data_IF_439464511310
#
_entry.id   IF_439464511310
#
_cell.length_a   1.000
_cell.length_b   1.000
_cell.length_c   1.000
_cell.angle_alpha   90.00
_cell.angle_beta   90.00
_cell.angle_gamma   90.00
#
_symmetry.space_group_name_H-M   'P 1'
#
loop_
_entity.id
_entity.type
_entity.pdbx_description
1 polymer ?
#
# COMPACT_ATOMS: atom_id res chain seq x y z
N UNK A 1 -2.17 41.53 -17.28
CA UNK A 1 -1.89 40.41 -15.84
C UNK A 1 -2.95 41.30 -14.63
N UNK A 2 -3.84 40.71 -14.21
CA UNK A 2 -4.67 41.61 -12.87
C UNK A 2 -4.14 41.75 -12.25
N UNK A 3 -4.28 42.99 -10.94
CA UNK A 3 -3.33 43.01 -10.43
C UNK A 3 -3.56 42.27 -9.13
N UNK A 4 -4.63 42.11 -8.53
CA UNK A 4 -4.96 41.00 -7.53
C UNK A 4 -4.23 39.56 -7.85
N UNK A 5 -4.12 39.41 -9.17
CA UNK A 5 -3.75 37.74 -9.02
C UNK A 5 -1.97 38.06 -8.66
N UNK A 6 -1.13 39.15 -8.75
CA UNK A 6 0.09 39.98 -8.68
C UNK A 6 -0.05 39.56 -7.10
N UNK A 7 -0.76 40.25 -6.46
CA UNK A 7 -1.05 40.47 -4.84
C UNK A 7 -0.97 38.92 -4.13
N UNK A 8 -1.85 38.03 -5.01
CA UNK A 8 -1.75 37.10 -4.43
C UNK A 8 -0.57 36.06 -4.72
N UNK A 9 -0.01 35.74 -5.56
CA UNK A 9 1.39 35.54 -5.92
C UNK A 9 2.11 35.88 -4.99
N UNK A 10 2.71 37.13 -4.61
CA UNK A 10 3.37 37.71 -3.91
C UNK A 10 3.11 37.44 -2.63
N UNK A 11 1.72 37.24 -2.09
CA UNK A 11 1.47 36.77 -0.66
C UNK A 11 1.65 35.37 -0.20
N UNK A 12 1.74 34.68 -1.44
CA UNK A 12 2.04 32.81 -1.68
C UNK A 12 3.60 32.57 -1.41
N UNK A 13 4.16 33.37 -2.50
CA UNK A 13 5.71 33.75 -1.98
C UNK A 13 5.83 34.19 -0.55
N UNK A 14 5.99 34.70 -0.29
CA UNK A 14 5.95 35.57 1.30
C UNK A 14 5.55 34.43 2.43
N UNK A 15 4.78 34.07 2.19
CA UNK A 15 4.08 32.72 2.97
C UNK A 15 5.67 31.21 3.03
N UNK A 16 5.65 31.04 1.37
CA UNK A 16 6.82 29.63 1.39
C UNK A 16 7.93 30.40 1.82
N UNK A 17 8.56 31.49 1.68
CA UNK A 17 9.54 31.73 2.11
C UNK A 17 9.74 32.43 3.59
N UNK A 18 8.56 32.71 4.63
CA UNK A 18 8.69 32.44 5.43
C UNK A 18 8.65 30.97 6.56
N UNK A 19 7.57 30.26 5.57
CA UNK A 19 7.58 28.56 6.14
C UNK A 19 8.72 28.18 5.91
N UNK A 20 9.91 28.25 4.49
CA UNK A 20 11.11 27.38 4.33
C UNK A 20 11.91 28.40 5.67
N UNK A 21 11.97 29.71 5.77
CA UNK A 21 12.79 29.59 7.56
C UNK A 21 12.65 29.52 8.26
N UNK A 22 11.02 29.07 8.83
CA UNK A 22 11.14 28.27 10.18
C UNK A 22 11.52 26.80 10.04
N UNK A 23 11.01 26.41 9.22
CA UNK A 23 11.94 25.22 8.82
C UNK A 23 12.93 24.68 8.68
N UNK A 24 13.75 26.16 8.32
CA UNK A 24 15.81 25.32 8.44
C UNK A 24 15.57 25.33 7.11
N UNK A 25 15.09 25.80 5.95
CA UNK A 25 15.67 25.17 4.57
C UNK A 25 16.65 26.25 4.23
N UNK A 26 18.02 25.27 4.08
CA UNK A 26 19.29 26.07 3.70
C UNK A 26 19.59 25.73 2.90
N UNK A 27 19.30 26.64 1.18
CA UNK A 27 20.08 26.26 0.23
C UNK A 27 21.59 26.51 -0.43
N UNK A 28 21.95 26.92 0.77
CA UNK A 28 23.74 26.69 0.66
C UNK A 28 24.24 25.65 1.30
N UNK A 29 23.87 25.05 2.70
CA UNK A 29 23.84 23.27 3.26
C UNK A 29 23.67 23.08 1.73
N UNK A 30 22.39 22.81 1.12
CA UNK A 30 22.07 21.78 0.00
C UNK A 30 23.81 22.04 -1.06
N UNK A 31 23.90 23.36 -1.70
CA UNK A 31 25.01 23.15 -2.08
C UNK A 31 26.14 22.39 -1.59
N UNK A 32 26.99 22.88 -0.86
CA UNK A 32 27.92 22.51 -0.02
C UNK A 32 27.88 20.40 0.36
N UNK A 33 26.43 20.38 -0.08
CA UNK A 33 25.98 18.62 0.25
C UNK A 33 26.63 18.04 -0.99
N UNK A 34 26.29 18.71 -1.93
CA UNK A 34 26.60 18.12 -3.07
C UNK A 34 27.81 17.24 -3.98
N UNK A 35 28.82 18.03 -3.32
CA UNK A 35 30.09 16.97 -3.49
C UNK A 35 29.86 15.66 -2.57
N UNK A 36 29.42 15.67 -1.61
CA UNK A 36 29.05 14.24 -0.66
C UNK A 36 28.00 13.18 -1.67
N UNK A 37 27.12 13.71 -2.55
CA UNK A 37 26.06 12.96 -3.24
C UNK A 37 27.49 12.12 -4.08
N UNK A 38 28.41 12.93 -4.93
CA UNK A 38 29.66 12.18 -5.41
C UNK A 38 30.63 11.23 -4.80
N UNK A 39 30.64 11.24 -3.83
CA UNK A 39 31.07 10.36 -2.87
C UNK A 39 30.42 8.94 -2.71
N UNK A 40 28.84 9.35 -2.00
CA UNK A 40 27.89 8.23 -2.03
C UNK A 40 27.95 7.38 -3.66
N UNK A 41 27.73 8.39 -4.49
CA UNK A 41 27.51 7.66 -5.84
C UNK A 41 29.14 7.00 -6.34
N UNK A 42 30.06 7.60 -6.20
CA UNK A 42 31.34 6.34 -6.41
C UNK A 42 31.25 4.96 -5.17
N UNK A 43 30.82 5.38 -4.15
CA UNK A 43 30.70 3.77 -3.46
C UNK A 43 30.45 3.03 -3.81
N UNK A 44 28.55 3.83 -4.48
CA UNK A 44 27.40 2.47 -5.34
C UNK A 44 28.02 2.30 -6.17
N UNK A 45 29.22 2.42 -6.50
CA UNK A 45 29.82 1.87 -8.04
C UNK A 45 31.17 0.95 -7.27
N UNK A 46 31.45 0.89 -6.83
CA UNK A 46 32.66 0.21 -6.08
C UNK A 46 32.05 -1.08 -5.52
N UNK A 47 31.95 -2.08 -6.42
CA UNK A 47 31.44 -3.51 -5.76
C UNK A 47 32.30 -4.66 -5.18
N UNK A 48 32.73 -4.73 -4.24
CA UNK A 48 32.87 -6.04 -3.47
C UNK A 48 32.77 -7.14 -3.92
N UNK A 49 33.22 -7.83 -4.68
CA UNK A 49 32.36 -9.13 -4.98
C UNK A 49 32.64 -10.10 -3.84
N UNK A 50 33.21 -10.40 -2.80
CA UNK A 50 33.41 -10.89 -1.57
C UNK A 50 31.68 -11.09 -0.67
N UNK A 51 31.17 -9.80 -0.69
CA UNK A 51 29.90 -9.91 -0.52
C UNK A 51 28.58 -10.51 -0.80
N UNK A 52 28.61 -10.97 -2.51
CA UNK A 52 27.65 -11.10 -3.54
C UNK A 52 26.64 -12.35 -2.90
N UNK A 53 27.53 -13.16 -2.04
CA UNK A 53 26.72 -14.75 -1.77
C UNK A 53 25.98 -14.14 -0.63
N UNK A 54 26.13 -13.40 0.02
CA UNK A 54 24.97 -12.60 1.89
C UNK A 54 24.11 -11.82 0.82
N UNK A 55 24.46 -10.98 0.45
CA UNK A 55 23.51 -9.79 -0.79
C UNK A 55 22.76 -10.74 -1.43
N UNK A 56 22.97 -11.54 -2.20
CA UNK A 56 21.92 -13.05 -2.66
C UNK A 56 20.89 -13.17 -1.87
N UNK A 57 21.34 -13.92 -0.96
CA UNK A 57 20.74 -14.53 0.18
C UNK A 57 19.68 -13.73 0.81
N UNK A 58 20.22 -12.35 1.27
CA UNK A 58 19.38 -11.21 2.06
C UNK A 58 18.30 -10.99 0.94
N UNK A 59 18.79 -11.02 -0.73
CA UNK A 59 17.66 -10.73 -1.59
C UNK A 59 16.36 -11.59 -1.78
N UNK A 60 17.05 -13.11 -1.82
CA UNK A 60 15.68 -13.77 -1.78
C UNK A 60 14.89 -14.06 -0.47
N UNK A 61 15.39 -13.96 0.41
CA UNK A 61 14.75 -14.28 1.75
C UNK A 61 13.78 -12.76 1.73
N UNK A 62 14.18 -11.33 1.47
CA UNK A 62 12.86 -9.93 0.81
C UNK A 62 11.89 -10.71 0.32
N UNK A 63 12.65 -11.36 -1.32
CA UNK A 63 11.08 -11.92 -2.24
C UNK A 63 10.88 -13.18 -1.15
N UNK A 64 10.97 -13.65 -0.78
CA UNK A 64 10.54 -14.88 0.38
C UNK A 64 9.44 -14.45 1.10
N UNK A 65 9.83 -13.23 2.35
CA UNK A 65 8.83 -12.42 3.16
C UNK A 65 7.72 -12.02 2.00
N UNK A 66 8.10 -11.13 1.53
CA UNK A 66 7.39 -10.36 0.59
C UNK A 66 6.12 -11.52 -0.33
N UNK A 67 6.58 -12.26 -0.98
CA UNK A 67 5.48 -13.45 -1.17
C UNK A 67 4.76 -13.41 -0.21
N UNK A 68 5.44 -14.60 0.56
CA UNK A 68 4.26 -15.20 1.93
C UNK A 68 3.48 -14.45 2.66
N UNK A 69 4.09 -13.26 2.59
CA UNK A 69 3.16 -11.32 3.30
C UNK A 69 1.83 -11.23 2.47
N UNK A 70 2.56 -11.14 1.43
CA UNK A 70 1.12 -10.68 0.40
C UNK A 70 0.12 -11.66 0.04
N UNK A 71 0.75 -13.41 -0.02
CA UNK A 71 -0.13 -14.14 -0.35
C UNK A 71 -1.09 -14.33 0.75
N UNK A 72 -0.58 -14.84 2.08
CA UNK A 72 -1.20 -14.46 3.14
C UNK A 72 -2.28 -13.11 3.19
N UNK A 73 -1.97 -12.27 2.84
CA UNK A 73 -2.64 -10.98 3.17
C UNK A 73 -3.90 -10.75 2.07
N UNK A 74 -3.37 -11.55 0.83
CA UNK A 74 -4.22 -11.45 -0.38
C UNK A 74 -5.80 -12.68 0.43
N UNK A 75 -5.32 -13.88 0.76
CA UNK A 75 -6.06 -14.60 1.12
C UNK A 75 -7.03 -14.63 2.47
N UNK A 76 -6.50 -13.23 3.27
CA UNK A 76 -7.37 -13.12 4.12
C UNK A 76 -8.45 -11.96 3.62
N UNK A 77 -7.78 -10.95 2.54
CA UNK A 77 -8.17 -9.91 1.87
C UNK A 77 -9.75 -10.04 1.50
N UNK A 78 -9.47 -11.23 0.37
CA UNK A 78 -10.56 -11.82 -0.18
C UNK A 78 -12.32 -11.28 0.69
N UNK A 79 -12.13 -12.62 1.78
CA UNK A 79 -13.61 -12.44 2.26
C UNK A 79 -13.77 -11.46 2.73
N UNK A 80 -13.00 -10.37 3.29
CA UNK A 80 -13.26 -9.13 4.17
C UNK A 80 -13.72 -8.16 3.10
N UNK A 81 -12.97 -8.09 1.92
CA UNK A 81 -13.62 -7.50 0.74
C UNK A 81 -14.81 -7.56 0.51
N UNK A 82 -15.34 -9.29 0.26
CA UNK A 82 -16.81 -9.10 0.28
C UNK A 82 -17.63 -8.55 0.45
N UNK A 83 -17.21 -9.56 2.21
CA UNK A 83 -18.30 -8.45 3.51
C UNK A 83 -17.97 -7.08 3.57
N UNK A 84 -16.95 -6.42 3.22
CA UNK A 84 -16.58 -4.64 3.45
C UNK A 84 -17.56 -4.14 2.12
N UNK A 85 -18.06 -4.76 1.18
CA UNK A 85 -18.61 -4.37 -0.13
C UNK A 85 -20.16 -3.79 0.17
N UNK A 86 -20.84 -2.77 -0.05
CA UNK A 86 -22.12 -2.12 0.55
C UNK A 86 -22.86 -3.12 -0.21
N UNK A 87 -22.77 -2.76 -1.72
CA UNK A 87 -23.74 -3.85 -2.58
C UNK A 87 -23.79 -5.27 -2.36
N UNK A 88 -23.06 -5.60 -1.34
CA UNK A 88 -23.14 -6.96 -0.49
C UNK A 88 -23.65 -7.14 0.44
N UNK A 89 -23.21 -6.23 1.19
CA UNK A 89 -23.43 -6.61 2.72
C UNK A 89 -24.50 -5.51 3.46
N UNK A 90 -25.05 -5.54 4.95
CA UNK A 90 -25.77 -4.80 5.17
C UNK A 90 -24.66 -4.02 6.25
N UNK A 91 -25.59 -2.49 6.54
CA UNK A 91 -24.80 -1.26 6.70
C UNK A 91 -24.30 -1.40 8.19
N UNK A 92 -24.93 -2.66 9.30
CA UNK A 92 -24.23 -2.67 10.12
C UNK A 92 -22.82 -3.90 10.05
N UNK A 93 -22.35 -4.19 9.02
CA UNK A 93 -21.68 -5.36 8.72
C UNK A 93 -20.16 -4.64 7.55
N UNK A 94 -20.74 -4.03 6.96
CA UNK A 94 -19.82 -3.21 6.35
C UNK A 94 -19.41 -1.77 6.69
N UNK A 95 -20.21 -1.14 7.79
CA UNK A 95 -19.15 0.30 8.40
C UNK A 95 -18.39 -0.42 9.10
N UNK A 96 -18.64 -0.99 10.25
CA UNK A 96 -17.49 -1.03 10.84
C UNK A 96 -16.14 -2.38 10.44
N UNK A 97 -16.27 -3.06 9.63
CA UNK A 97 -15.61 -4.04 9.01
C UNK A 97 -14.54 -2.83 7.85
N UNK A 98 -15.13 -1.79 7.54
CA UNK A 98 -14.18 -0.57 6.71
C UNK A 98 -13.35 0.53 7.58
N UNK A 99 -14.27 0.43 8.91
CA UNK A 99 -13.50 1.11 10.03
C UNK A 99 -11.91 0.54 10.71
N UNK A 100 -12.71 -0.79 10.67
CA UNK A 100 -11.24 -1.77 11.29
C UNK A 100 -10.24 -1.33 9.83
N UNK A 101 -10.50 -1.73 8.98
CA UNK A 101 -9.42 -1.92 7.83
C UNK A 101 -8.71 -0.42 7.34
N UNK A 102 -9.84 0.37 7.67
CA UNK A 102 -8.94 1.57 7.23
C UNK A 102 -7.86 2.13 9.37
N UNK A 103 -8.10 1.46 9.67
CA UNK A 103 -7.47 1.46 11.15
C UNK A 103 -6.00 1.12 11.06
N UNK A 104 -5.85 -0.53 9.95
CA UNK A 104 -4.64 -0.53 9.50
C UNK A 104 -4.16 0.12 9.04
N UNK A 105 -4.80 0.56 8.24
CA UNK A 105 -3.51 1.72 6.89
C UNK A 105 -3.56 2.63 7.69
N UNK A 106 -3.90 3.23 9.30
CA UNK A 106 -3.38 4.31 9.46
C UNK A 106 -2.20 4.33 9.84
N UNK A 107 -1.78 3.16 10.39
CA UNK A 107 -0.09 3.00 10.92
C UNK A 107 1.01 2.68 9.31
N UNK A 108 2.05 3.40 8.91
CA UNK A 108 3.25 3.20 8.74
C UNK A 108 3.41 1.36 8.78
N UNK A 109 3.70 0.91 7.42
CA UNK A 109 4.07 -0.54 7.97
C UNK A 109 5.47 -0.82 8.81
N UNK A 110 6.61 0.35 8.62
CA UNK A 110 7.20 -0.05 10.21
C UNK A 110 7.29 -0.26 11.59
N UNK A 111 5.71 0.63 11.56
CA UNK A 111 5.39 0.86 12.99
C UNK A 111 4.76 -0.70 13.24
N UNK A 112 3.79 -1.41 12.00
CA UNK A 112 3.46 -2.55 12.51
C UNK A 112 4.69 -3.69 12.53
N UNK A 113 5.83 -3.52 11.94
CA UNK A 113 6.77 -4.51 11.57
C UNK A 113 7.59 -4.44 13.28
N UNK A 114 7.99 -3.20 13.76
CA UNK A 114 8.24 -2.66 15.18
C UNK A 114 7.41 -3.75 16.20
N UNK A 115 5.98 -3.40 16.34
CA UNK A 115 5.73 -4.01 17.05
C UNK A 115 5.55 -5.45 16.72
N UNK A 116 5.41 -5.93 15.87
CA UNK A 116 5.79 -7.48 15.69
C UNK A 116 7.32 -7.84 16.25
N UNK A 117 8.43 -7.29 15.74
CA UNK A 117 8.95 -7.29 16.55
C UNK A 117 9.05 -7.66 17.80
N UNK A 118 8.40 -6.87 18.31
CA UNK A 118 8.35 -6.57 20.45
C UNK A 118 7.45 -8.46 20.57
N UNK A 119 6.30 -8.24 19.64
CA UNK A 119 6.19 -9.64 20.18
C UNK A 119 6.21 -11.27 19.76
N UNK A 120 6.99 -11.54 18.69
CA UNK A 120 7.98 -12.32 18.33
C UNK A 120 9.43 -12.32 18.04
N UNK A 121 9.97 -11.50 18.18
CA UNK A 121 11.75 -11.15 18.26
C UNK A 121 12.03 -10.67 16.53
N UNK A 122 13.01 -10.50 16.56
CA UNK A 122 13.74 -9.91 15.45
C UNK A 122 13.98 -11.13 14.54
N UNK A 123 13.42 -10.91 13.28
CA UNK A 123 13.50 -12.24 12.11
C UNK A 123 12.66 -11.87 11.18
N UNK A 124 12.61 -12.78 9.71
CA UNK A 124 11.54 -12.62 8.84
C UNK A 124 10.20 -12.89 9.29
N UNK A 125 9.84 -13.37 10.46
CA UNK A 125 8.84 -13.73 10.61
C UNK A 125 7.91 -12.63 11.32
N UNK A 126 8.47 -11.75 12.05
CA UNK A 126 7.80 -10.18 12.30
C UNK A 126 7.51 -9.66 10.96
N UNK A 127 9.04 -9.40 9.88
CA UNK A 127 8.23 -8.85 8.61
C UNK A 127 6.98 -9.57 7.76
N UNK A 128 6.83 -10.96 7.76
CA UNK A 128 6.20 -11.37 6.87
C UNK A 128 4.60 -11.15 8.11
N UNK A 129 4.30 -10.97 9.00
CA UNK A 129 3.12 -10.84 9.84
C UNK A 129 3.20 -9.20 9.49
N UNK A 130 3.87 -8.30 9.27
CA UNK A 130 3.86 -6.28 9.18
C UNK A 130 3.40 -6.20 7.89
N UNK A 131 3.64 -7.20 7.02
CA UNK A 131 3.22 -7.03 5.33
C UNK A 131 2.27 -7.86 5.06
N UNK A 132 1.59 -8.79 6.03
CA UNK A 132 0.57 -9.58 5.91
C UNK A 132 -0.77 -8.34 6.45
N UNK A 133 -0.34 -7.52 7.64
CA UNK A 133 -1.69 -7.16 8.34
C UNK A 133 -1.43 -5.75 7.10
N UNK A 134 -0.63 -5.21 6.65
CA UNK A 134 -0.62 -4.28 6.08
C UNK A 134 -1.54 -4.34 4.46
N UNK A 135 -1.38 -5.67 3.84
CA UNK A 135 -1.74 -6.11 3.30
C UNK A 135 -3.32 -6.13 3.13
N UNK A 136 -3.73 -6.55 4.10
CA UNK A 136 -4.86 -6.76 4.47
C UNK A 136 -6.41 -5.80 4.52
N UNK A 137 -5.00 -4.56 4.99
CA UNK A 137 -6.11 -3.02 4.75
C UNK A 137 -5.62 -2.67 3.61
N UNK A 138 -4.56 -2.64 3.25
CA UNK A 138 -5.05 -1.83 1.56
C UNK A 138 -5.69 -2.76 0.50
N UNK A 139 -5.02 -3.65 0.56
CA UNK A 139 -5.90 -4.84 -0.46
C UNK A 139 -7.45 -4.52 -0.55
N UNK A 140 -7.37 -5.04 1.00
CA UNK A 140 -9.54 -5.28 1.09
C UNK A 140 -9.72 -4.13 0.58
N UNK A 141 -9.63 -3.10 0.62
CA UNK A 141 -9.84 -1.63 0.24
C UNK A 141 -10.04 -1.33 -0.93
N UNK A 142 -9.09 -1.92 -2.03
CA UNK A 142 -8.97 -1.88 -3.48
C UNK A 142 -10.30 -3.08 -4.17
N UNK A 143 -10.18 -4.13 -3.07
CA UNK A 143 -11.31 -5.09 -3.54
C UNK A 143 -12.57 -4.71 -3.84
N UNK A 144 -12.51 -4.18 -2.67
CA UNK A 144 -14.34 -3.76 -1.95
C UNK A 144 -14.70 -2.51 -2.90
N UNK A 145 -13.73 -1.55 -3.37
CA UNK A 145 -13.95 -0.60 -3.91
C UNK A 145 -14.19 -0.88 -5.71
N UNK A 146 -13.75 -2.02 -6.00
CA UNK A 146 -14.08 -3.01 -7.37
C UNK A 146 -14.96 -3.85 -7.45
N UNK A 147 -15.29 -4.05 -6.45
CA UNK A 147 -16.50 -4.95 -6.37
C UNK A 147 -17.85 -4.28 -6.29
N UNK A 148 -17.96 -2.86 -6.04
CA UNK A 148 -18.74 -1.80 -6.13
C UNK A 148 -18.59 -1.15 -7.45
N UNK A 149 -17.71 -1.16 -8.18
CA UNK A 149 -17.80 -0.49 -9.28
C UNK A 149 -18.11 -1.60 -10.78
N UNK A 150 -18.64 -2.79 -10.05
CA UNK A 150 -19.05 -3.73 -11.54
C UNK A 150 -20.21 -3.03 -11.92
N UNK A 151 -20.68 -3.16 -13.27
CA UNK A 151 -21.83 -2.69 -13.69
C UNK A 151 -23.18 -3.26 -12.90
N UNK A 152 -24.41 -2.44 -12.77
CA UNK A 152 -25.55 -2.99 -12.38
C UNK A 152 -26.09 -4.05 -12.88
N UNK A 153 -26.17 -4.17 -14.68
CA UNK A 153 -26.97 -4.38 -15.26
C UNK A 153 -26.49 -5.89 -15.52
N UNK A 154 -25.48 -6.42 -14.88
CA UNK A 154 -25.06 -8.08 -15.13
C UNK A 154 -26.02 -8.55 -13.77
N UNK A 155 -25.88 -7.72 -12.46
CA UNK A 155 -26.69 -7.98 -11.12
C UNK A 155 -27.80 -7.91 -10.93
N UNK A 156 -28.64 -6.69 -12.02
CA UNK A 156 -29.89 -6.86 -11.68
C UNK A 156 -30.46 -7.76 -12.89
N UNK A 157 -29.92 -8.20 -14.14
CA UNK A 157 -30.49 -9.52 -14.93
C UNK A 157 -30.19 -10.63 -14.05
N UNK A 158 -29.02 -11.37 -13.02
CA UNK A 158 -29.13 -12.00 -12.46
C UNK A 158 -29.85 -12.43 -11.33
N UNK A 159 -30.51 -11.11 -10.75
CA UNK A 159 -31.17 -11.05 -9.54
C UNK A 159 -32.81 -11.13 -10.38
N UNK A 160 -33.23 -11.13 -10.96
CA UNK A 160 -34.81 -10.95 -12.02
C UNK A 160 -34.45 -12.47 -12.46
N UNK A 161 -33.58 -13.08 -12.41
CA UNK A 161 -33.79 -14.93 -12.65
C UNK A 161 -33.53 -15.73 -11.17
N UNK A 162 -33.62 -14.67 -10.06
CA UNK A 162 -33.81 -15.40 -8.83
C UNK A 162 -32.22 -15.98 -8.51
N UNK A 163 -30.96 -15.90 -8.74
CA UNK A 163 -29.72 -15.87 -8.34
C UNK A 163 -29.84 -15.75 -6.54
N UNK A 164 -29.57 -17.22 -6.16
CA UNK A 164 -29.33 -16.53 -4.52
C UNK A 164 -28.26 -15.84 -4.27
N UNK A 165 -27.48 -15.20 -3.03
CA UNK A 165 -26.24 -13.84 -2.91
C UNK A 165 -24.84 -14.55 -3.16
N UNK A 166 -25.07 -15.73 -2.94
CA UNK A 166 -23.97 -16.66 -2.85
C UNK A 166 -23.87 -17.02 -4.49
N UNK A 167 -24.75 -17.45 -5.10
CA UNK A 167 -24.29 -17.67 -6.54
C UNK A 167 -24.06 -16.36 -7.47
N UNK A 168 -25.17 -15.20 -7.01
CA UNK A 168 -24.32 -13.70 -7.37
C UNK A 168 -23.18 -13.34 -7.34
N UNK A 169 -22.58 -13.70 -5.98
CA UNK A 169 -20.77 -13.49 -5.80
C UNK A 169 -20.19 -14.53 -6.95
N UNK A 170 -20.68 -15.60 -6.80
CA UNK A 170 -19.46 -16.51 -7.36
C UNK A 170 -19.25 -16.95 -8.75
N UNK A 171 -20.86 -16.62 -9.46
CA UNK A 171 -20.77 -16.27 -11.12
C UNK A 171 -20.91 -14.89 -11.79
N UNK A 172 -20.97 -13.68 -10.75
CA UNK A 172 -21.12 -12.62 -11.29
C UNK A 172 -19.87 -11.67 -11.11
N UNK A 173 -19.89 -11.84 -9.55
CA UNK A 173 -18.79 -10.45 -9.09
C UNK A 173 -17.78 -11.37 -9.14
N UNK A 174 -17.16 -12.30 -8.58
CA UNK A 174 -16.13 -13.11 -8.82
C UNK A 174 -15.26 -12.30 -10.29
N UNK A 175 -16.42 -13.22 -10.74
CA UNK A 175 -15.54 -13.50 -12.54
C UNK A 175 -14.86 -12.08 -12.82
N UNK A 176 -16.22 -11.16 -12.44
CA UNK A 176 -16.61 -9.59 -13.47
C UNK A 176 -14.99 -8.97 -12.67
N UNK A 177 -14.76 -9.16 -11.22
CA UNK A 177 -14.06 -7.88 -10.66
C UNK A 177 -12.59 -8.66 -10.79
N UNK A 178 -12.53 -10.26 -11.06
CA UNK A 178 -11.11 -10.69 -11.97
C UNK A 178 -9.93 -10.32 -12.48
N UNK A 179 -10.21 -9.38 -13.14
CA UNK A 179 -9.52 -9.09 -14.19
C UNK A 179 -8.16 -7.37 -13.17
N UNK A 180 -9.87 -7.03 -12.35
CA UNK A 180 -8.77 -5.96 -11.42
C UNK A 180 -8.23 -6.21 -10.72
N UNK A 181 -8.77 -7.14 -9.57
CA UNK A 181 -8.55 -7.96 -8.65
C UNK A 181 -6.62 -8.76 -9.12
N UNK A 182 -6.48 -9.14 -9.88
CA UNK A 182 -5.54 -9.86 -9.96
C UNK A 182 -4.48 -8.55 -10.42
N UNK A 183 -4.67 -7.41 -10.98
CA UNK A 183 -3.75 -6.40 -11.31
C UNK A 183 -3.70 -5.65 -10.23
N UNK A 184 -4.60 -5.71 -9.27
CA UNK A 184 -4.04 -5.30 -7.73
C UNK A 184 -3.07 -6.18 -6.84
N UNK A 185 -3.01 -7.18 -7.12
CA UNK A 185 -2.02 -8.59 -6.44
C UNK A 185 -0.79 -8.40 -6.85
N UNK A 186 -1.10 -8.41 -7.98
CA UNK A 186 0.63 -7.78 -8.92
C UNK A 186 1.23 -6.71 -8.07
N UNK A 187 0.73 -5.46 -8.29
CA UNK A 187 0.56 -4.40 -7.56
C UNK A 187 1.18 -4.07 -6.70
N UNK A 188 0.15 -5.27 -5.60
CA UNK A 188 0.69 -5.29 -4.21
C UNK A 188 1.76 -5.82 -3.82
N UNK A 189 2.21 -7.30 -4.40
CA UNK A 189 2.88 -7.72 -4.14
C UNK A 189 4.49 -6.84 -4.98
N UNK A 190 4.58 -6.46 -5.75
CA UNK A 190 5.46 -5.53 -6.20
C UNK A 190 6.02 -4.23 -5.15
N UNK A 191 4.79 -4.00 -4.90
CA UNK A 191 4.97 -2.64 -3.65
C UNK A 191 5.17 -3.31 -2.35
N UNK A 192 5.25 -4.53 -1.99
CA UNK A 192 5.78 -5.34 -0.78
C UNK A 192 7.11 -6.01 -0.91
N UNK A 193 7.75 -5.77 -1.83
CA UNK A 193 8.81 -6.24 -2.31
C UNK A 193 9.88 -5.18 -2.37
N UNK A 194 9.47 -3.80 -2.41
CA UNK A 194 10.20 -2.59 -2.27
C UNK A 194 10.47 -2.43 -0.65
N UNK A 195 9.25 -2.65 -0.01
CA UNK A 195 8.97 -2.31 1.31
C UNK A 195 9.35 -3.10 2.50
N UNK A 196 9.55 -4.31 1.93
CA UNK A 196 10.69 -5.59 2.71
C UNK A 196 11.58 -5.08 2.57
N UNK A 197 12.54 -4.22 1.85
CA UNK A 197 13.55 -4.12 1.40
C UNK A 197 14.37 -2.87 2.65
N UNK A 198 13.20 -2.47 3.18
CA UNK A 198 13.44 -1.59 4.18
C UNK A 198 13.13 -2.01 5.70
N UNK A 199 12.40 -3.04 5.93
CA UNK A 199 12.10 -3.97 7.34
C UNK A 199 13.12 -4.97 7.23
#
# INVERSE_FOLDING_TARGET
>A
MNPKNNLLIGAIIAVVVVMSYDVGVDPIAFVDGLPNLGIVLKEMTEFESEHWGIAFWAMLETIEMAFIGTLAGVMISLPLSIFAARNISSKYVYVPLRALLAATRTFPSILWAILFVIMVGLGPFAGILAITLYTIGFISKLQYESIEAIDYDPVEATTAIGLSKIQLIRYVIIPESAPHLLSQILYMFDYNVRQTSIL
#
